data_IF_849281434577
#
_entry.id   IF_849281434577
#
_cell.length_a   1.000
_cell.length_b   1.000
_cell.length_c   1.000
_cell.angle_alpha   90.00
_cell.angle_beta   90.00
_cell.angle_gamma   90.00
#
_symmetry.space_group_name_H-M   'P 1'
#
loop_
_entity.id
_entity.type
_entity.pdbx_description
1 polymer ?
#
# COMPACT_ATOMS: atom_id res chain seq x y z
N UNK A 1 15.70 -6.09 -7.97
CA UNK A 1 14.95 -7.00 -8.61
C UNK A 1 13.70 -6.73 -8.12
N UNK A 2 12.69 -7.20 -8.88
CA UNK A 2 11.40 -7.82 -9.28
C UNK A 2 10.68 -8.75 -7.73
N UNK A 3 10.70 -8.14 -6.89
CA UNK A 3 9.70 -8.93 -5.89
C UNK A 3 8.95 -9.97 -6.24
N UNK A 4 8.66 -10.89 -7.55
CA UNK A 4 8.09 -11.57 -7.26
C UNK A 4 6.97 -11.99 -6.51
N UNK A 5 5.92 -12.17 -6.34
CA UNK A 5 4.78 -12.82 -6.08
C UNK A 5 5.39 -13.78 -4.86
N UNK A 6 5.45 -13.53 -3.59
CA UNK A 6 5.48 -13.98 -2.43
C UNK A 6 4.48 -15.09 -2.62
N UNK A 7 4.07 -16.07 -2.75
CA UNK A 7 3.19 -16.98 -2.82
C UNK A 7 2.18 -16.61 -1.71
N UNK A 8 1.03 -16.31 -1.40
CA UNK A 8 0.04 -16.19 -0.81
C UNK A 8 -0.22 -17.57 0.44
N UNK A 9 0.10 -18.52 -0.04
CA UNK A 9 0.63 -19.66 0.12
C UNK A 9 1.34 -19.41 1.36
N UNK A 10 2.16 -18.66 1.52
CA UNK A 10 3.64 -19.02 1.91
C UNK A 10 3.30 -17.93 3.11
N UNK A 11 2.51 -17.11 2.87
CA UNK A 11 2.28 -15.63 3.80
C UNK A 11 1.31 -16.77 5.15
N UNK A 12 0.44 -17.67 4.40
CA UNK A 12 -0.19 -17.95 5.18
C UNK A 12 0.50 -18.65 6.12
N UNK A 13 1.57 -19.81 5.55
CA UNK A 13 2.18 -20.75 6.62
C UNK A 13 2.86 -19.70 7.70
N UNK A 14 3.82 -18.66 7.52
CA UNK A 14 4.67 -17.87 8.13
C UNK A 14 3.76 -17.29 9.30
N UNK A 15 2.49 -16.96 8.99
CA UNK A 15 1.42 -16.44 10.01
C UNK A 15 0.63 -17.47 10.74
N UNK A 16 0.70 -18.76 10.43
CA UNK A 16 0.33 -19.78 11.14
C UNK A 16 0.97 -20.23 12.24
N UNK A 17 3.06 -20.25 11.41
CA UNK A 17 3.94 -20.21 12.76
C UNK A 17 3.90 -19.43 13.76
N UNK A 18 3.79 -18.17 12.77
CA UNK A 18 3.69 -17.22 13.95
C UNK A 18 2.22 -17.04 15.09
N UNK A 19 1.62 -17.30 14.94
CA UNK A 19 0.37 -17.70 15.85
C UNK A 19 0.84 -18.51 17.23
N UNK A 20 1.71 -19.33 16.80
CA UNK A 20 2.18 -20.61 17.49
C UNK A 20 3.44 -19.70 18.60
N UNK A 21 3.54 -18.22 18.18
CA UNK A 21 4.49 -17.59 19.21
C UNK A 21 5.67 -17.86 18.73
N UNK A 22 6.43 -18.38 17.95
CA UNK A 22 7.56 -18.93 17.48
C UNK A 22 8.55 -17.51 17.12
N UNK A 23 9.27 -17.48 17.10
CA UNK A 23 10.95 -16.29 17.42
C UNK A 23 11.22 -16.50 15.59
N UNK A 24 11.52 -15.22 14.86
CA UNK A 24 11.42 -14.91 13.39
C UNK A 24 12.59 -15.85 13.18
N UNK A 25 13.55 -15.76 14.37
CA UNK A 25 14.68 -16.65 13.86
C UNK A 25 13.95 -18.52 13.39
N UNK A 26 13.51 -18.69 14.28
CA UNK A 26 13.47 -20.30 14.30
C UNK A 26 12.42 -20.48 12.63
N UNK A 27 11.48 -19.84 12.52
CA UNK A 27 10.51 -18.93 11.25
C UNK A 27 11.59 -19.21 10.33
N UNK A 28 12.73 -18.58 10.27
CA UNK A 28 13.47 -18.38 9.10
C UNK A 28 14.37 -19.75 9.20
N UNK A 29 15.41 -20.54 10.11
CA UNK A 29 15.87 -21.31 10.05
C UNK A 29 14.54 -22.54 9.47
N UNK A 30 13.60 -23.06 9.60
CA UNK A 30 12.21 -23.87 9.33
C UNK A 30 11.91 -23.55 7.74
N UNK A 31 11.89 -22.27 7.23
CA UNK A 31 11.82 -22.05 5.49
C UNK A 31 12.84 -22.66 5.05
N UNK A 32 13.82 -22.07 5.38
CA UNK A 32 15.31 -22.67 4.48
C UNK A 32 15.40 -24.20 4.58
N UNK A 33 15.07 -24.79 5.76
CA UNK A 33 15.02 -26.91 5.66
C UNK A 33 14.04 -27.01 4.38
N UNK A 34 13.11 -26.36 4.43
CA UNK A 34 12.20 -26.47 3.51
C UNK A 34 12.65 -26.17 2.37
N UNK A 35 13.77 -25.34 2.05
CA UNK A 35 13.70 -24.55 0.56
C UNK A 35 13.22 -23.10 0.29
N UNK A 36 13.13 -22.69 1.57
CA UNK A 36 12.63 -21.37 1.27
C UNK A 36 13.17 -20.62 1.49
N UNK A 37 13.33 -19.62 1.19
CA UNK A 37 14.99 -18.60 1.52
C UNK A 37 14.07 -17.07 2.04
N UNK A 38 13.64 -16.89 3.25
CA UNK A 38 13.33 -15.99 3.65
C UNK A 38 13.75 -15.12 4.53
N UNK A 39 13.97 -13.99 4.53
CA UNK A 39 14.88 -12.61 5.54
C UNK A 39 13.26 -12.55 6.59
N UNK A 40 14.50 -11.59 7.77
CA UNK A 40 13.84 -11.69 8.86
C UNK A 40 13.07 -10.36 8.70
N UNK A 41 13.22 -9.54 7.78
CA UNK A 41 12.94 -8.16 7.50
C UNK A 41 11.72 -8.49 7.26
N UNK A 42 11.49 -9.04 5.67
CA UNK A 42 10.09 -10.16 5.37
C UNK A 42 9.33 -10.29 6.48
N UNK A 43 9.87 -11.53 7.26
CA UNK A 43 9.21 -11.57 8.65
C UNK A 43 8.40 -10.86 9.44
N UNK A 44 9.40 -9.90 9.37
CA UNK A 44 9.27 -8.64 10.73
C UNK A 44 7.61 -7.83 9.52
N UNK A 45 8.00 -7.73 8.41
CA UNK A 45 6.89 -7.22 7.74
C UNK A 45 5.87 -7.99 7.57
N UNK A 46 5.44 -8.96 7.70
CA UNK A 46 4.27 -9.96 7.60
C UNK A 46 3.75 -9.68 9.36
N UNK A 47 4.74 -10.21 9.76
CA UNK A 47 4.04 -9.97 11.43
C UNK A 47 3.50 -8.64 11.43
N UNK A 48 3.95 -7.45 11.40
CA UNK A 48 4.04 -6.06 11.96
C UNK A 48 2.05 -5.33 10.57
N UNK A 49 1.89 -6.62 9.22
CA UNK A 49 0.82 -6.17 8.46
C UNK A 49 -0.05 -6.60 9.11
N UNK A 50 -0.85 -5.81 9.06
CA UNK A 50 -2.71 -5.97 9.39
C UNK A 50 -3.21 -7.04 8.37
N UNK A 51 -2.55 -7.91 8.38
CA UNK A 51 -3.02 -9.19 7.97
C UNK A 51 -3.98 -10.37 8.49
N UNK A 52 -3.91 -10.02 9.75
CA UNK A 52 -4.83 -10.38 10.21
C UNK A 52 -6.36 -10.47 10.23
N UNK A 53 -6.66 -9.63 9.09
CA UNK A 53 -8.14 -9.68 8.66
C UNK A 53 -8.01 -10.55 7.20
N UNK A 54 -8.85 -11.82 8.11
CA UNK A 54 -9.57 -12.79 6.42
C UNK A 54 -10.38 -11.63 5.99
N UNK A 55 -9.84 -11.22 5.46
CA UNK A 55 -10.48 -10.65 3.44
C UNK A 55 -9.73 -11.03 2.76
N UNK A 56 -10.41 -12.32 2.29
CA UNK A 56 -11.12 -13.02 0.66
C UNK A 56 -11.81 -11.90 0.14
N UNK A 57 -11.76 -11.41 -0.78
CA UNK A 57 -11.90 -9.86 -1.11
C UNK A 57 -10.62 -9.41 -1.25
N UNK A 58 -9.68 -10.03 -2.07
CA UNK A 58 -8.25 -9.13 -2.22
C UNK A 58 -8.75 -9.13 -3.95
N UNK A 59 -9.51 -8.30 -3.89
CA UNK A 59 -8.72 -7.48 -5.36
C UNK A 59 -7.29 -6.93 -5.22
N UNK A 60 -6.41 -6.98 -6.09
CA UNK A 60 -5.17 -6.88 -5.84
C UNK A 60 -5.47 -4.90 -5.48
N UNK A 61 -4.86 -4.73 -5.02
CA UNK A 61 -4.41 -2.98 -4.09
C UNK A 61 -3.46 -2.44 -5.47
N UNK A 62 -3.86 -2.46 -6.66
CA UNK A 62 -3.39 -1.74 -7.59
C UNK A 62 -2.62 -0.80 -7.09
N UNK A 63 -1.42 -0.43 -7.11
CA UNK A 63 -0.79 0.76 -7.15
C UNK A 63 -0.81 1.27 -8.46
N UNK A 64 -1.72 1.07 -9.33
CA UNK A 64 -2.03 1.21 -10.49
C UNK A 64 -2.60 2.54 -10.49
N UNK A 65 -1.63 3.17 -11.35
CA UNK A 65 -1.60 4.67 -11.75
C UNK A 65 -3.01 5.34 -11.27
N UNK A 66 -2.43 5.84 -10.17
CA UNK A 66 -3.04 6.91 -9.30
C UNK A 66 -3.80 7.74 -11.17
N UNK A 67 -5.31 7.63 -10.96
CA UNK A 67 -5.81 8.81 -12.57
C UNK A 67 -5.19 9.80 -12.42
N UNK A 68 -4.42 10.09 -13.29
CA UNK A 68 -3.72 11.39 -14.04
C UNK A 68 -5.01 12.26 -14.25
N UNK A 69 -5.05 13.21 -13.39
CA UNK A 69 -5.66 14.36 -13.41
C UNK A 69 -5.94 14.76 -14.61
N UNK A 70 -7.03 14.93 -15.35
CA UNK A 70 -6.87 15.52 -16.82
C UNK A 70 -6.03 16.45 -16.79
N UNK A 71 -5.45 17.31 -18.11
CA UNK A 71 -4.53 18.53 -18.32
C UNK A 71 -5.68 19.58 -17.48
N UNK A 72 -7.26 19.79 -18.43
CA UNK A 72 -7.77 20.48 -18.16
C UNK A 72 -8.15 20.56 -16.74
N UNK A 73 -8.27 19.86 -15.75
CA UNK A 73 -8.80 19.52 -14.66
C UNK A 73 -7.28 19.96 -13.42
N UNK A 74 -6.35 19.68 -14.09
CA UNK A 74 -4.93 20.04 -13.10
C UNK A 74 -5.09 21.91 -13.75
N UNK A 75 -5.40 22.33 -14.67
CA UNK A 75 -5.29 23.69 -14.98
C UNK A 75 -6.25 24.48 -14.15
N UNK A 76 -7.50 23.97 -14.24
CA UNK A 76 -8.46 24.53 -12.88
C UNK A 76 -7.85 24.26 -11.56
N UNK A 77 -7.25 23.12 -11.31
CA UNK A 77 -7.04 23.16 -9.57
C UNK A 77 -5.47 24.32 -9.43
N UNK A 78 -4.93 24.50 -10.28
CA UNK A 78 -3.60 25.18 -10.35
C UNK A 78 -4.01 26.97 -9.98
N UNK A 79 -5.65 27.26 -11.20
CA UNK A 79 -6.25 28.19 -11.06
C UNK A 79 -7.00 28.68 -9.34
N UNK A 80 -7.46 27.52 -8.98
CA UNK A 80 -7.97 27.43 -7.46
C UNK A 80 -6.83 27.78 -6.90
N UNK A 81 -5.83 27.08 -6.61
CA UNK A 81 -4.56 27.03 -5.82
C UNK A 81 -3.99 28.37 -6.00
N UNK A 82 -4.01 28.87 -6.62
CA UNK A 82 -3.11 30.69 -7.41
C UNK A 82 -4.25 31.73 -6.72
N UNK A 83 -5.43 31.16 -6.51
CA UNK A 83 -6.50 32.23 -5.14
C UNK A 83 -5.37 32.60 -4.37
N UNK A 84 -6.07 34.22 -3.99
CA UNK A 84 -5.23 34.98 -2.97
C UNK A 84 -5.55 34.37 -1.57
N UNK A 85 -7.07 33.57 -1.63
CA UNK A 85 -7.84 32.88 -0.72
C UNK A 85 -7.76 31.51 -1.11
N UNK A 86 -6.63 30.54 -1.00
CA UNK A 86 -7.28 29.47 -2.14
C UNK A 86 -8.26 28.23 -0.99
N UNK A 87 -9.29 27.70 -1.49
CA UNK A 87 -9.88 26.58 -0.96
C UNK A 87 -9.44 25.75 -0.55
N UNK A 88 -10.21 24.79 0.66
CA UNK A 88 -9.37 23.92 1.19
C UNK A 88 -9.15 22.62 0.12
N UNK A 89 -8.54 21.59 0.50
CA UNK A 89 -8.09 20.63 -0.42
C UNK A 89 -9.18 19.75 -0.75
N UNK A 90 -10.20 19.45 0.66
CA UNK A 90 -11.28 18.80 0.86
C UNK A 90 -12.37 19.63 -0.19
N UNK A 91 -12.26 21.11 -0.52
CA UNK A 91 -13.04 22.00 -1.61
C UNK A 91 -12.84 21.44 -2.90
N UNK A 92 -11.50 21.56 -2.78
CA UNK A 92 -10.98 21.34 -4.21
C UNK A 92 -11.17 20.25 -4.82
N UNK A 93 -11.23 19.14 -3.74
CA UNK A 93 -11.23 17.71 -4.38
C UNK A 93 -13.06 17.45 -4.78
N UNK A 94 -13.60 17.66 -3.78
CA UNK A 94 -14.96 17.94 -4.41
C UNK A 94 -15.64 18.49 -5.73
N UNK A 95 -14.87 19.72 -6.11
CA UNK A 95 -15.23 20.42 -7.12
C UNK A 95 -15.04 20.08 -8.39
N UNK A 96 -13.30 19.15 -8.33
CA UNK A 96 -13.15 19.03 -9.53
C UNK A 96 -13.41 16.87 -9.62
N UNK A 97 -14.26 16.46 -8.50
CA UNK A 97 -14.73 15.55 -8.20
C UNK A 97 -13.67 14.17 -8.10
N UNK A 98 -12.61 14.48 -7.47
CA UNK A 98 -11.64 13.87 -7.37
C UNK A 98 -11.20 13.52 -5.64
N UNK A 99 -10.59 12.27 -5.32
CA UNK A 99 -10.24 12.16 -4.07
C UNK A 99 -8.81 13.22 -3.71
N UNK A 100 -9.21 13.37 -2.56
CA UNK A 100 -8.24 14.52 -1.80
C UNK A 100 -6.93 14.60 -1.92
N UNK A 101 -6.95 13.06 -1.36
CA UNK A 101 -5.20 12.92 -1.56
C UNK A 101 -4.99 12.91 -2.70
N UNK A 102 -5.07 12.88 -3.96
CA UNK A 102 -4.78 13.65 -5.21
C UNK A 102 -4.69 14.66 -5.53
N UNK A 103 -5.31 15.66 -4.79
CA UNK A 103 -5.22 17.00 -4.65
C UNK A 103 -3.80 16.97 -4.08
N UNK A 104 -3.77 16.58 -2.65
CA UNK A 104 -2.77 17.06 -2.16
C UNK A 104 -1.48 16.71 -2.36
N UNK A 105 -1.75 15.66 -3.16
CA UNK A 105 0.21 15.06 -4.25
C UNK A 105 0.58 16.28 -5.24
N UNK A 106 -0.66 16.57 -5.66
CA UNK A 106 -0.36 17.85 -7.15
C UNK A 106 -0.17 19.08 -6.28
N UNK A 107 -0.61 18.92 -5.16
CA UNK A 107 -0.01 20.78 -4.85
C UNK A 107 1.01 20.55 -3.95
N UNK A 108 1.80 19.48 -3.43
CA UNK A 108 2.98 19.23 -2.46
C UNK A 108 4.17 19.20 -4.00
N UNK A 109 4.08 19.09 -5.03
CA UNK A 109 4.70 19.27 -6.15
C UNK A 109 5.22 20.63 -6.59
#
# INVERSE_FOLDING_TARGET
>A
MPLKKFDQMLIGQVQGVLQLRWSQRIIQTHSKKKGIAISLSHISRIKNSKLGSTKNESKPIKNGRQSKLKKSDLQRLEKMASKPDPPTQASMAKALNVRQQVVSYQLKR
#
